data_IF_036267256898
#
_entry.id   IF_036267256898
#
_cell.length_a   1.000
_cell.length_b   1.000
_cell.length_c   1.000
_cell.angle_alpha   90.00
_cell.angle_beta   90.00
_cell.angle_gamma   90.00
#
_symmetry.space_group_name_H-M   'P 1'
#
loop_
_entity.id
_entity.type
_entity.pdbx_description
1 polymer ?
#
# COMPACT_ATOMS: atom_id res chain seq x y z
N UNK A 1 3.65 32.34 -29.96
CA UNK A 1 2.23 31.59 -31.13
C UNK A 1 1.06 32.45 -31.06
N UNK A 2 0.48 32.60 -29.78
CA UNK A 2 -0.31 33.85 -29.31
C UNK A 2 -0.34 35.11 -29.27
N UNK A 3 0.32 35.49 -29.68
CA UNK A 3 1.10 36.98 -29.01
C UNK A 3 0.24 37.93 -29.85
N UNK A 4 -1.37 37.61 -30.13
CA UNK A 4 -2.02 38.99 -30.49
C UNK A 4 -3.69 38.28 -30.09
N UNK A 5 -4.00 36.87 -29.59
CA UNK A 5 -4.91 36.62 -29.63
C UNK A 5 -5.65 36.91 -28.00
N UNK A 6 -5.77 38.35 -27.98
CA UNK A 6 -5.74 38.86 -26.78
C UNK A 6 -6.99 38.90 -26.13
N UNK A 7 -8.15 38.32 -27.37
CA UNK A 7 -9.52 37.65 -27.03
C UNK A 7 -9.68 36.77 -27.10
N UNK A 8 -8.70 35.43 -27.47
CA UNK A 8 -9.38 34.37 -27.47
C UNK A 8 -9.62 33.80 -25.94
N UNK A 9 -10.65 32.59 -25.80
CA UNK A 9 -11.31 32.69 -24.88
C UNK A 9 -11.29 31.21 -24.36
N UNK A 10 -10.96 30.63 -25.52
CA UNK A 10 -11.30 28.81 -25.80
C UNK A 10 -10.04 28.85 -26.59
N UNK A 11 -8.95 27.58 -26.19
CA UNK A 11 -8.46 26.88 -27.16
C UNK A 11 -8.50 25.46 -26.83
N UNK A 12 -8.18 25.11 -28.29
CA UNK A 12 -8.44 23.68 -28.20
C UNK A 12 -7.31 22.83 -29.31
N UNK A 13 -6.53 22.03 -28.60
CA UNK A 13 -5.60 21.64 -29.04
C UNK A 13 -5.24 20.37 -28.62
N UNK A 14 -6.63 19.90 -28.54
CA UNK A 14 -6.39 18.00 -27.96
C UNK A 14 -6.35 17.04 -29.33
N UNK A 15 -5.91 15.78 -29.01
CA UNK A 15 -5.68 14.87 -29.85
C UNK A 15 -4.72 15.59 -31.25
N UNK A 16 -3.54 15.79 -30.49
CA UNK A 16 -2.36 15.85 -31.22
C UNK A 16 -1.42 15.63 -31.54
N UNK A 17 -0.23 15.66 -31.93
CA UNK A 17 1.14 15.05 -31.66
C UNK A 17 2.48 16.47 -31.14
N UNK A 18 1.62 17.52 -30.26
CA UNK A 18 2.18 18.53 -29.49
C UNK A 18 3.23 17.96 -28.96
N UNK A 19 4.23 18.36 -28.53
CA UNK A 19 5.56 17.60 -27.52
C UNK A 19 5.90 18.86 -26.86
N UNK A 20 6.00 20.25 -26.92
CA UNK A 20 6.22 20.98 -26.10
C UNK A 20 5.32 22.07 -25.99
N UNK A 21 5.32 23.04 -25.18
CA UNK A 21 4.63 24.10 -25.28
C UNK A 21 5.49 25.37 -24.61
N UNK A 22 5.70 26.73 -25.65
CA UNK A 22 6.70 27.69 -25.29
C UNK A 22 6.11 28.16 -23.77
N UNK A 23 7.25 28.63 -22.47
CA UNK A 23 6.99 29.23 -21.46
C UNK A 23 6.25 30.35 -21.80
N UNK A 24 6.07 31.12 -22.95
CA UNK A 24 5.50 32.33 -22.66
C UNK A 24 3.89 32.20 -23.73
N UNK A 25 3.78 31.19 -23.98
CA UNK A 25 2.87 30.79 -24.83
C UNK A 25 1.33 31.40 -24.33
N UNK A 26 1.17 31.32 -22.80
CA UNK A 26 -0.38 31.89 -23.17
C UNK A 26 0.04 33.31 -21.86
N UNK A 27 0.80 34.03 -21.73
CA UNK A 27 1.63 35.39 -20.96
C UNK A 27 0.31 36.11 -21.51
N UNK A 28 0.16 36.18 -22.64
CA UNK A 28 -0.75 37.15 -23.19
C UNK A 28 -2.32 36.98 -23.56
N UNK A 29 -2.83 36.05 -23.10
CA UNK A 29 -4.26 35.21 -23.11
C UNK A 29 -5.13 35.55 -21.65
N UNK A 30 -5.08 37.20 -21.36
CA UNK A 30 -6.08 37.59 -19.92
C UNK A 30 -7.43 37.11 -20.25
N UNK A 31 -7.83 36.52 -21.34
CA UNK A 31 -9.40 36.03 -21.17
C UNK A 31 -9.83 34.67 -21.71
N UNK A 32 -8.69 34.10 -21.81
CA UNK A 32 -8.63 32.56 -21.77
C UNK A 32 -9.60 31.40 -20.59
N UNK A 33 -10.45 30.71 -20.85
CA UNK A 33 -11.22 30.49 -20.19
C UNK A 33 -10.92 28.84 -19.89
N UNK A 34 -11.15 28.26 -21.37
CA UNK A 34 -10.49 26.57 -21.25
C UNK A 34 -9.18 26.70 -22.33
N UNK A 35 -8.73 25.66 -22.07
CA UNK A 35 -7.50 25.05 -22.50
C UNK A 35 -7.26 23.39 -22.49
N UNK A 36 -7.76 22.94 -23.94
CA UNK A 36 -8.18 21.74 -24.38
C UNK A 36 -6.44 21.23 -24.41
N UNK A 37 -6.01 20.46 -24.01
CA UNK A 37 -4.66 19.72 -24.53
C UNK A 37 -4.39 18.41 -24.28
N UNK A 38 -5.42 17.72 -23.92
CA UNK A 38 -5.29 16.50 -23.72
C UNK A 38 -4.88 15.20 -24.83
N UNK A 39 -4.24 14.29 -24.78
CA UNK A 39 -3.80 13.17 -25.74
C UNK A 39 -3.36 14.04 -26.96
N UNK A 40 -2.09 14.44 -25.88
CA UNK A 40 -0.85 15.23 -26.91
C UNK A 40 0.20 14.45 -26.45
N UNK A 41 1.37 14.70 -26.44
CA UNK A 41 3.00 14.15 -26.13
C UNK A 41 3.86 14.88 -25.83
N UNK A 42 3.02 15.56 -24.72
CA UNK A 42 3.53 16.90 -23.23
C UNK A 42 4.38 15.88 -22.31
N UNK A 43 5.60 16.11 -22.86
CA UNK A 43 6.49 15.19 -21.82
C UNK A 43 6.74 16.13 -20.52
N UNK A 44 7.36 17.50 -20.87
CA UNK A 44 7.15 18.29 -19.58
C UNK A 44 6.36 19.60 -19.62
N UNK A 45 5.96 20.61 -18.53
CA UNK A 45 5.45 21.78 -18.75
C UNK A 45 6.28 22.78 -18.38
N UNK A 46 6.17 23.51 -18.42
CA UNK A 46 7.19 25.39 -18.01
C UNK A 46 6.82 25.81 -16.70
N UNK A 47 7.94 25.92 -16.07
CA UNK A 47 7.60 26.89 -14.89
C UNK A 47 6.79 27.99 -15.53
N UNK A 48 5.60 28.31 -14.53
CA UNK A 48 4.51 29.09 -14.62
C UNK A 48 3.80 29.30 -16.09
N UNK A 49 3.63 28.17 -16.23
CA UNK A 49 2.82 28.30 -17.65
C UNK A 49 1.56 28.56 -17.70
N UNK A 50 0.68 28.21 -16.51
CA UNK A 50 -0.76 28.61 -16.49
C UNK A 50 -0.32 29.95 -15.04
N UNK A 51 0.21 30.80 -15.51
CA UNK A 51 0.48 31.51 -13.62
C UNK A 51 -0.40 33.04 -13.81
N UNK A 52 -0.46 33.39 -15.42
CA UNK A 52 -1.10 34.46 -15.75
C UNK A 52 -2.51 34.73 -15.95
N UNK A 53 -2.94 33.20 -16.26
CA UNK A 53 -4.78 33.05 -16.14
C UNK A 53 -5.42 32.49 -15.39
N UNK A 54 -5.97 34.20 -14.55
CA UNK A 54 -6.80 34.36 -14.09
C UNK A 54 -8.24 33.56 -13.89
N UNK A 55 -8.88 33.71 -15.51
CA UNK A 55 -10.25 33.24 -15.79
C UNK A 55 -10.35 32.43 -16.44
N UNK A 56 -8.99 31.10 -15.85
CA UNK A 56 -9.30 29.95 -16.48
C UNK A 56 -10.28 28.78 -15.83
N UNK A 57 -10.95 28.33 -16.78
CA UNK A 57 -12.24 27.76 -15.81
C UNK A 57 -11.94 25.96 -16.18
N UNK A 58 -11.56 25.90 -17.15
CA UNK A 58 -11.34 24.85 -17.74
C UNK A 58 -9.44 24.37 -18.41
N UNK A 59 -9.32 23.49 -17.66
CA UNK A 59 -7.78 22.90 -18.10
C UNK A 59 -7.95 21.40 -17.66
N UNK A 60 -7.58 20.66 -18.96
CA UNK A 60 -7.53 19.62 -19.53
C UNK A 60 -5.93 19.10 -20.05
N UNK A 61 -5.26 18.24 -19.18
CA UNK A 61 -3.90 18.21 -19.41
C UNK A 61 -4.21 16.61 -19.91
N UNK A 62 -5.27 15.66 -19.44
CA UNK A 62 -4.51 14.06 -19.25
C UNK A 62 -4.36 13.70 -20.83
N UNK A 63 -3.80 12.07 -20.12
CA UNK A 63 -3.34 11.13 -21.59
C UNK A 63 -1.93 12.13 -22.25
N UNK A 64 -1.05 12.93 -21.36
CA UNK A 64 -0.08 13.29 -21.88
C UNK A 64 0.73 12.45 -21.28
N UNK A 65 2.23 11.89 -21.52
CA UNK A 65 3.29 11.59 -21.25
C UNK A 65 3.95 12.66 -20.35
N UNK A 66 3.57 13.23 -19.53
CA UNK A 66 4.34 14.02 -18.74
C UNK A 66 4.70 13.07 -17.51
N UNK A 67 5.90 13.47 -17.64
CA UNK A 67 6.37 12.74 -16.22
C UNK A 67 7.01 13.06 -14.73
N UNK A 68 6.55 14.85 -14.98
CA UNK A 68 6.60 15.59 -13.95
C UNK A 68 6.24 17.05 -14.23
N UNK A 69 5.97 17.62 -13.22
CA UNK A 69 5.05 18.68 -13.32
C UNK A 69 5.83 19.68 -12.54
N UNK A 70 6.71 21.04 -13.06
CA UNK A 70 6.97 22.28 -12.48
C UNK A 70 6.81 22.34 -11.22
N UNK A 71 8.32 22.78 -10.28
CA UNK A 71 7.16 23.35 -8.96
C UNK A 71 6.87 24.55 -8.89
N UNK A 72 6.39 24.98 -9.67
CA UNK A 72 5.65 26.64 -9.91
C UNK A 72 5.35 26.43 -11.58
N UNK A 73 3.57 25.97 -10.99
CA UNK A 73 2.54 25.72 -12.68
C UNK A 73 1.73 26.64 -12.61
N UNK A 74 1.04 27.03 -11.47
CA UNK A 74 -0.15 27.74 -11.66
C UNK A 74 0.24 29.01 -10.47
N UNK A 75 -0.08 29.82 -11.03
CA UNK A 75 -0.61 31.34 -10.17
C UNK A 75 -2.04 31.25 -9.36
N UNK A 76 -2.66 32.21 -8.84
CA UNK A 76 -4.28 32.56 -8.27
C UNK A 76 -5.02 32.55 -9.38
N UNK A 77 -5.52 31.03 -9.60
CA UNK A 77 -6.78 30.58 -10.37
C UNK A 77 -8.20 30.55 -9.77
N UNK A 78 -8.54 31.52 -9.31
CA UNK A 78 -10.01 31.23 -8.38
C UNK A 78 -11.52 30.95 -9.33
N UNK A 79 -11.27 30.59 -10.11
CA UNK A 79 -12.59 29.85 -11.62
C UNK A 79 -11.96 29.06 -12.25
N UNK A 80 -11.06 28.11 -11.79
CA UNK A 80 -10.92 26.55 -11.81
C UNK A 80 -11.76 25.72 -10.70
N UNK A 81 -12.24 25.04 -11.23
CA UNK A 81 -13.25 24.10 -10.12
C UNK A 81 -12.83 22.82 -10.16
N UNK A 82 -12.20 22.07 -11.88
CA UNK A 82 -11.82 20.63 -11.91
C UNK A 82 -10.68 20.90 -12.39
N UNK A 83 -9.57 19.82 -12.21
CA UNK A 83 -8.38 19.70 -12.78
C UNK A 83 -8.10 18.03 -12.83
N UNK A 84 -7.82 17.89 -14.46
CA UNK A 84 -7.67 16.43 -14.26
C UNK A 84 -6.18 16.21 -15.12
N UNK A 85 -5.28 15.37 -14.60
CA UNK A 85 -4.08 14.62 -14.74
C UNK A 85 -4.12 13.09 -14.94
N UNK A 86 -5.32 12.47 -15.31
CA UNK A 86 -5.38 11.32 -15.48
C UNK A 86 -4.17 10.59 -16.54
N UNK A 87 -3.57 9.36 -16.50
CA UNK A 87 -2.72 8.87 -17.19
C UNK A 87 -2.20 9.67 -17.96
N UNK A 88 -1.33 10.31 -16.88
CA UNK A 88 -0.13 11.50 -17.42
C UNK A 88 1.59 11.37 -17.15
N UNK A 89 1.85 9.60 -16.81
CA UNK A 89 3.05 8.75 -16.37
C UNK A 89 3.81 9.83 -15.50
N UNK A 90 2.77 10.71 -14.08
CA UNK A 90 3.91 11.38 -13.21
C UNK A 90 4.58 10.30 -12.52
N UNK A 91 5.59 10.55 -12.35
CA UNK A 91 6.26 9.82 -11.27
C UNK A 91 6.24 10.47 -9.74
N UNK A 92 5.91 11.28 -9.28
CA UNK A 92 5.83 12.82 -8.56
C UNK A 92 5.04 13.68 -8.79
N UNK A 93 4.81 13.94 -6.99
CA UNK A 93 4.20 15.51 -7.55
C UNK A 93 4.96 16.08 -6.61
N UNK A 94 4.87 17.66 -7.00
CA UNK A 94 5.44 18.41 -6.28
C UNK A 94 5.04 19.23 -4.58
N UNK A 95 5.38 19.56 -3.67
CA UNK A 95 5.01 20.44 -2.73
C UNK A 95 3.80 21.75 -3.05
N UNK A 96 3.05 21.57 -2.28
CA UNK A 96 2.03 23.08 -2.77
C UNK A 96 1.71 22.85 -3.79
N UNK A 97 2.13 22.74 -5.48
CA UNK A 97 1.82 22.52 -6.55
C UNK A 97 0.41 23.47 -6.98
N UNK A 98 -0.87 22.77 -6.16
CA UNK A 98 -2.11 22.79 -6.56
C UNK A 98 -2.62 24.21 -5.31
N UNK A 99 -1.33 24.65 -4.25
CA UNK A 99 -2.03 25.71 -3.10
C UNK A 99 -2.69 27.16 -3.49
N UNK A 100 -2.31 27.61 -4.40
CA UNK A 100 -3.16 28.38 -5.68
C UNK A 100 -4.52 28.19 -5.81
N UNK A 101 -5.03 27.15 -6.04
CA UNK A 101 -6.21 26.63 -6.82
C UNK A 101 -7.09 26.46 -5.92
N UNK A 102 -7.30 27.53 -4.61
CA UNK A 102 -8.03 27.39 -3.39
C UNK A 102 -9.92 27.54 -3.96
N UNK A 103 -10.03 27.31 -5.21
CA UNK A 103 -11.38 27.21 -5.34
C UNK A 103 -11.83 25.55 -6.41
N UNK A 104 -10.80 24.78 -6.20
CA UNK A 104 -11.22 23.79 -6.93
C UNK A 104 -11.60 22.69 -6.23
N UNK A 105 -12.31 22.23 -6.63
CA UNK A 105 -14.16 21.11 -6.38
C UNK A 105 -13.49 19.50 -6.54
N UNK A 106 -12.45 19.28 -7.99
CA UNK A 106 -12.32 17.82 -8.55
C UNK A 106 -10.69 17.96 -8.63
N UNK A 107 -10.19 17.29 -8.50
CA UNK A 107 -9.07 16.68 -8.44
C UNK A 107 -8.95 15.01 -8.86
N UNK A 108 -8.12 15.01 -9.83
CA UNK A 108 -8.31 13.43 -10.72
C UNK A 108 -6.72 13.25 -11.28
N UNK A 109 -6.05 12.57 -10.28
CA UNK A 109 -4.70 11.86 -10.69
C UNK A 109 -4.39 10.58 -10.36
N UNK A 110 -5.46 9.96 -11.56
CA UNK A 110 -5.56 8.60 -11.69
C UNK A 110 -4.83 8.07 -12.90
N UNK A 111 -4.57 6.69 -12.36
CA UNK A 111 -3.89 5.85 -13.70
C UNK A 111 -2.24 6.77 -14.26
N UNK A 112 -1.37 7.01 -13.06
CA UNK A 112 0.34 7.43 -13.14
C UNK A 112 0.74 6.43 -12.20
N UNK A 113 1.04 5.45 -13.12
CA UNK A 113 1.11 4.33 -12.92
C UNK A 113 2.60 4.13 -11.95
N UNK A 114 3.41 5.24 -12.19
CA UNK A 114 4.95 5.46 -11.61
C UNK A 114 4.96 6.26 -10.37
N UNK A 115 3.53 6.76 -9.72
CA UNK A 115 3.44 7.34 -8.76
C UNK A 115 3.57 6.66 -7.50
N UNK A 116 4.26 6.11 -7.04
CA UNK A 116 4.73 5.66 -5.50
C UNK A 116 4.20 6.54 -4.52
N UNK A 117 4.21 7.51 -4.14
CA UNK A 117 4.48 8.21 -3.47
C UNK A 117 4.12 9.57 -3.68
N UNK A 118 2.91 10.06 -2.41
CA UNK A 118 2.98 11.74 -2.62
C UNK A 118 3.61 12.45 -1.11
N UNK A 119 3.60 13.58 -1.28
CA UNK A 119 4.55 14.77 -0.44
C UNK A 119 3.28 14.71 0.81
N UNK A 120 3.63 15.22 1.60
CA UNK A 120 2.74 15.69 2.63
C UNK A 120 1.81 17.21 2.36
N UNK A 121 2.40 18.09 1.48
CA UNK A 121 1.39 19.32 1.34
C UNK A 121 1.19 19.10 -0.29
N UNK A 122 1.34 17.19 -0.77
CA UNK A 122 0.90 17.69 -2.06
C UNK A 122 -0.48 18.03 -2.70
N UNK A 123 -1.99 18.58 -1.33
CA UNK A 123 -3.16 18.81 -0.91
C UNK A 123 -3.07 20.01 -0.92
N UNK A 124 -2.01 20.56 -0.05
CA UNK A 124 -2.43 21.46 0.79
C UNK A 124 -3.22 22.95 0.24
N UNK A 125 -3.79 23.88 0.84
CA UNK A 125 -4.53 25.22 0.76
C UNK A 125 -5.77 24.69 -0.12
N UNK A 126 -5.99 23.38 -0.30
CA UNK A 126 -7.29 22.73 -1.39
C UNK A 126 -8.69 22.42 -0.28
N UNK A 127 -8.93 23.53 0.40
CA UNK A 127 -9.79 23.75 1.29
C UNK A 127 -11.47 23.68 0.65
N UNK A 128 -11.97 23.79 -0.50
CA UNK A 128 -13.11 23.36 -1.25
C UNK A 128 -13.31 22.53 -2.25
N UNK A 129 -12.17 21.81 -2.10
CA UNK A 129 -12.26 20.34 -2.51
C UNK A 129 -13.25 19.58 -2.44
N UNK A 130 -14.11 18.73 -3.33
CA UNK A 130 -14.83 17.91 -2.87
C UNK A 130 -14.81 16.78 -3.33
N UNK A 131 -14.40 16.52 -4.47
CA UNK A 131 -13.67 14.92 -5.22
C UNK A 131 -12.10 14.89 -5.31
N UNK A 132 -11.08 13.59 -4.72
CA UNK A 132 -10.22 13.37 -5.18
C UNK A 132 -10.27 12.32 -5.54
N UNK A 133 -9.42 11.73 -6.46
CA UNK A 133 -9.22 10.46 -7.09
C UNK A 133 -7.82 10.72 -7.20
N UNK A 134 -7.25 9.33 -6.75
CA UNK A 134 -6.03 8.81 -6.58
C UNK A 134 -5.67 7.39 -6.74
N UNK A 135 -7.20 6.60 -7.30
CA UNK A 135 -6.94 5.00 -7.79
C UNK A 135 -5.62 5.27 -9.01
N UNK A 136 -5.54 3.43 -9.16
CA UNK A 136 -4.51 3.24 -10.29
C UNK A 136 -3.36 3.82 -10.42
N UNK A 137 -2.68 4.22 -9.00
CA UNK A 137 -1.01 4.95 -9.24
C UNK A 137 -0.03 4.01 -8.79
N UNK A 138 -0.29 3.08 -8.11
CA UNK A 138 0.64 2.08 -7.84
C UNK A 138 1.60 3.16 -6.19
N UNK A 139 0.43 3.24 -5.47
CA UNK A 139 1.02 3.91 -4.38
C UNK A 139 0.88 2.81 -3.40
N UNK A 140 2.19 2.82 -2.77
CA UNK A 140 2.24 2.00 -1.48
C UNK A 140 2.15 2.73 -0.10
N UNK A 141 2.31 3.94 0.31
CA UNK A 141 2.08 4.52 1.24
C UNK A 141 1.33 6.06 1.46
N UNK A 142 0.55 6.50 2.08
CA UNK A 142 0.02 7.83 2.30
C UNK A 142 1.15 8.88 3.37
N UNK A 143 1.54 10.03 3.60
CA UNK A 143 2.29 10.23 4.61
C UNK A 143 0.65 10.64 5.39
N UNK A 144 1.13 11.20 7.23
CA UNK A 144 0.54 11.53 7.88
C UNK A 144 -0.19 13.06 7.87
N UNK A 145 -1.06 13.32 7.50
CA UNK A 145 -1.34 14.62 7.76
C UNK A 145 -2.03 15.13 6.23
N UNK A 146 -1.44 13.78 4.71
CA UNK A 146 -1.94 14.60 3.99
C UNK A 146 -3.30 15.40 3.35
N UNK A 147 -4.34 15.36 4.04
CA UNK A 147 -5.37 15.20 4.15
C UNK A 147 -5.85 16.42 4.63
N UNK A 148 -5.13 17.12 5.62
CA UNK A 148 -5.33 18.19 6.67
C UNK A 148 -6.17 18.88 6.30
N UNK A 149 -5.79 19.76 4.71
CA UNK A 149 -6.41 21.28 4.27
C UNK A 149 -7.74 20.31 3.39
N UNK A 150 -8.12 19.38 3.52
CA UNK A 150 -9.41 18.59 2.41
C UNK A 150 -10.61 18.93 3.53
N UNK A 151 -11.42 20.16 4.11
CA UNK A 151 -12.11 19.54 4.98
C UNK A 151 -13.33 19.54 4.65
N UNK A 152 -13.64 19.95 3.27
CA UNK A 152 -15.12 19.92 2.13
C UNK A 152 -15.02 18.59 1.61
N UNK A 153 -13.85 17.72 1.67
CA UNK A 153 -13.80 16.86 0.81
C UNK A 153 -14.98 15.61 1.06
N UNK A 154 -15.78 15.28 0.28
CA UNK A 154 -17.30 14.25 -0.19
C UNK A 154 -16.60 12.93 -0.62
N UNK A 155 -15.25 12.52 -1.33
CA UNK A 155 -15.33 11.52 -2.42
C UNK A 155 -13.72 11.42 -1.89
N UNK A 156 -13.47 10.09 -1.82
CA UNK A 156 -12.11 9.71 -1.69
C UNK A 156 -11.76 8.69 -1.99
N UNK A 157 -11.19 8.63 -3.87
CA UNK A 157 -11.32 7.24 -4.29
C UNK A 157 -9.21 6.88 -4.63
N UNK A 158 -9.29 5.44 -3.53
CA UNK A 158 -8.01 5.60 -3.34
C UNK A 158 -7.53 4.16 -3.95
N UNK A 159 -9.10 2.98 -4.47
CA UNK A 159 -8.61 1.64 -5.01
C UNK A 159 -7.86 1.65 -5.89
N UNK A 160 -7.63 0.33 -6.03
CA UNK A 160 -6.52 -0.04 -6.50
C UNK A 160 -5.14 0.29 -6.74
N UNK A 161 -4.66 0.28 -5.28
CA UNK A 161 -3.37 0.96 -5.36
C UNK A 161 -2.70 -0.42 -3.79
N UNK A 162 -1.62 -0.11 -3.31
CA UNK A 162 -1.07 -0.94 -2.83
C UNK A 162 -0.51 -0.39 -1.11
N UNK A 163 -0.96 -0.33 -0.45
CA UNK A 163 -0.61 0.71 0.66
C UNK A 163 -0.38 -0.68 1.74
N UNK A 164 -1.06 -1.65 1.80
CA UNK A 164 -0.60 -2.64 3.21
C UNK A 164 -1.41 -2.27 4.38
N UNK A 165 -1.01 -1.05 4.68
CA UNK A 165 -1.46 -0.13 5.95
C UNK A 165 -1.70 1.48 5.65
N UNK A 166 -2.42 1.88 6.35
CA UNK A 166 -2.67 3.86 6.29
C UNK A 166 -2.66 4.19 7.65
N UNK A 167 -2.08 5.61 7.91
CA UNK A 167 -1.66 6.03 9.15
C UNK A 167 -2.92 6.16 9.79
N UNK A 168 -3.25 5.84 11.38
CA UNK A 168 -3.93 5.91 12.27
C UNK A 168 -4.83 7.10 11.76
N UNK A 169 -4.28 8.40 11.57
CA UNK A 169 -5.14 9.21 11.74
C UNK A 169 -5.56 10.13 10.41
N UNK A 170 -5.15 9.58 9.06
CA UNK A 170 -5.12 10.09 7.98
C UNK A 170 -6.50 10.56 7.87
N UNK A 171 -7.13 9.86 8.52
CA UNK A 171 -8.86 10.46 7.39
C UNK A 171 -9.83 11.51 8.70
N UNK A 172 -9.21 11.70 10.04
CA UNK A 172 -9.62 12.51 11.08
C UNK A 172 -10.03 13.98 10.10
N UNK A 173 -9.35 14.56 9.79
CA UNK A 173 -9.65 16.24 8.92
C UNK A 173 -10.86 16.01 8.11
N UNK A 174 -11.39 15.09 7.57
CA UNK A 174 -12.53 15.11 6.60
C UNK A 174 -13.72 15.02 6.94
N UNK A 175 -14.17 15.87 7.64
CA UNK A 175 -15.58 15.74 8.44
C UNK A 175 -16.92 15.78 7.79
N UNK A 176 -16.61 16.11 6.39
CA UNK A 176 -17.62 16.21 5.22
C UNK A 176 -17.78 14.91 4.20
N UNK A 177 -16.65 13.92 4.55
CA UNK A 177 -16.14 12.73 3.59
C UNK A 177 -17.31 11.85 3.79
N UNK A 178 -18.07 11.65 2.37
CA UNK A 178 -19.67 10.84 2.51
C UNK A 178 -18.79 9.44 2.15
N UNK A 179 -18.19 9.16 1.11
CA UNK A 179 -17.73 8.15 -0.02
C UNK A 179 -16.17 7.91 0.18
N UNK A 180 -15.83 6.58 0.67
CA UNK A 180 -14.38 6.61 0.29
C UNK A 180 -14.44 4.69 -0.54
N UNK A 181 -13.29 4.87 -0.99
CA UNK A 181 -12.80 3.47 -1.96
C UNK A 181 -11.56 2.94 -2.13
N UNK A 182 -11.45 1.83 -0.76
CA UNK A 182 -10.25 1.28 -0.73
C UNK A 182 -10.18 -0.11 -1.19
N UNK A 183 -10.61 -0.69 -2.49
CA UNK A 183 -11.16 -1.67 -2.77
C UNK A 183 -9.56 -2.02 -3.48
N UNK A 184 -9.58 -3.03 -3.36
CA UNK A 184 -7.88 -3.73 -4.06
C UNK A 184 -7.07 -2.72 -3.69
N UNK A 185 -6.56 -2.66 -2.57
CA UNK A 185 -5.25 -1.32 -2.31
C UNK A 185 -4.56 -2.45 -0.77
N UNK A 186 -4.47 -3.72 -1.41
CA UNK A 186 -3.62 -4.75 -0.55
C UNK A 186 -3.73 -4.47 0.76
N UNK A 187 -4.71 -4.19 1.71
CA UNK A 187 -5.29 -3.77 2.85
C UNK A 187 -4.69 -4.56 4.07
N UNK A 188 -4.14 -4.81 4.91
CA UNK A 188 -4.33 -5.95 5.78
C UNK A 188 -5.02 -5.84 7.19
N UNK A 189 -5.19 -4.34 7.38
CA UNK A 189 -6.09 -4.14 8.49
C UNK A 189 -6.14 -2.85 8.46
N UNK A 190 -7.12 -2.12 9.51
CA UNK A 190 -7.45 -0.81 9.62
C UNK A 190 -7.44 -0.51 11.13
N UNK A 191 -6.72 0.59 11.23
CA UNK A 191 -7.33 1.38 12.67
C UNK A 191 -8.55 1.17 13.55
N UNK A 192 -8.65 0.91 14.67
CA UNK A 192 -9.58 0.75 15.36
C UNK A 192 -10.78 1.86 15.09
N UNK A 193 -10.26 3.24 15.04
CA UNK A 193 -10.85 4.56 14.87
C UNK A 193 -10.99 5.52 13.60
N UNK A 194 -10.39 4.28 12.48
CA UNK A 194 -10.04 5.16 11.30
C UNK A 194 -11.69 5.90 10.83
N UNK A 195 -12.62 5.10 10.81
CA UNK A 195 -13.66 5.99 10.71
C UNK A 195 -14.40 6.93 11.65
N UNK A 196 -13.85 6.01 12.77
CA UNK A 196 -15.20 6.65 14.14
C UNK A 196 -15.12 8.05 13.99
N UNK A 197 -14.23 8.94 13.28
CA UNK A 197 -14.47 10.79 13.03
C UNK A 197 -14.91 11.44 11.91
N UNK A 198 -16.34 10.33 11.20
CA UNK A 198 -16.90 10.44 10.09
C UNK A 198 -17.82 10.88 10.11
N UNK A 199 -18.80 12.07 10.91
CA UNK A 199 -20.01 11.90 11.02
C UNK A 199 -20.85 11.78 9.69
N UNK A 200 -20.42 11.85 8.23
CA UNK A 200 -21.44 12.06 7.26
C UNK A 200 -21.36 11.21 5.90
N UNK A 201 -20.42 9.98 6.91
CA UNK A 201 -19.98 8.83 5.64
C UNK A 201 -21.09 7.51 5.39
N UNK A 202 -21.29 7.73 4.01
CA UNK A 202 -22.55 6.82 3.96
C UNK A 202 -22.09 5.42 2.78
N UNK A 203 -20.66 5.39 2.35
CA UNK A 203 -20.67 4.05 1.88
C UNK A 203 -18.86 4.50 1.97
N UNK A 204 -18.75 2.85 2.10
CA UNK A 204 -17.20 2.30 2.54
C UNK A 204 -17.18 1.45 1.51
N UNK A 205 -16.07 1.43 0.65
CA UNK A 205 -15.73 -0.23 -0.29
C UNK A 205 -14.54 -0.34 0.44
N UNK A 206 -14.54 -1.60 0.50
CA UNK A 206 -13.53 -2.40 0.96
C UNK A 206 -13.10 -3.44 0.63
N UNK A 207 -13.08 -4.18 -0.63
CA UNK A 207 -13.75 -5.40 -1.51
C UNK A 207 -12.24 -5.75 -1.72
N UNK A 208 -11.82 -6.94 -2.32
CA UNK A 208 -10.47 -7.22 -2.64
C UNK A 208 -9.57 -6.58 -2.20
N UNK A 209 -9.26 -6.61 -0.83
CA UNK A 209 -7.98 -6.41 0.16
C UNK A 209 -7.74 -7.64 0.76
N UNK A 210 -6.70 -7.99 1.31
CA UNK A 210 -5.74 -8.89 2.23
C UNK A 210 -5.53 -8.96 3.76
N UNK A 211 -6.96 -9.00 3.84
CA UNK A 211 -7.49 -9.14 5.36
C UNK A 211 -6.49 -10.08 6.37
N UNK A 212 -5.80 -9.30 7.31
CA UNK A 212 -5.69 -10.82 8.18
C UNK A 212 -6.09 -10.74 9.50
N UNK A 213 -6.98 -11.87 9.45
CA UNK A 213 -8.27 -12.16 10.74
C UNK A 213 -7.07 -12.38 11.73
N UNK A 214 -6.17 -11.30 12.39
CA UNK A 214 -5.35 -11.50 13.43
C UNK A 214 -5.64 -10.38 14.27
N UNK A 215 -5.07 -10.59 15.56
CA UNK A 215 -5.55 -9.47 16.85
C UNK A 215 -5.56 -8.29 16.44
N UNK A 216 -5.15 -7.49 14.88
CA UNK A 216 -4.54 -5.72 15.00
C UNK A 216 -5.78 -5.83 13.97
N UNK A 217 -6.80 -6.94 13.31
CA UNK A 217 -8.19 -6.67 12.91
C UNK A 217 -9.05 -6.54 14.07
N UNK A 218 -8.86 -6.80 15.07
CA UNK A 218 -10.00 -6.70 16.06
C UNK A 218 -10.90 -5.46 16.12
N UNK A 219 -10.29 -4.48 16.34
CA UNK A 219 -10.81 -3.06 16.44
C UNK A 219 -11.26 -2.84 15.01
N UNK A 220 -11.09 -3.16 13.74
CA UNK A 220 -11.89 -3.14 12.16
C UNK A 220 -12.99 -3.50 11.99
N UNK A 221 -12.93 -5.20 12.38
CA UNK A 221 -13.70 -6.06 13.04
C UNK A 221 -14.91 -5.25 13.78
N UNK A 222 -14.79 -4.95 14.91
CA UNK A 222 -16.09 -4.47 15.95
C UNK A 222 -16.06 -3.37 15.19
N UNK A 223 -15.81 -2.48 14.08
CA UNK A 223 -16.24 -1.57 14.07
C UNK A 223 -17.24 -1.96 12.86
N UNK A 224 -17.08 -2.67 11.93
CA UNK A 224 -17.75 -3.24 10.87
C UNK A 224 -18.94 -3.70 11.59
N UNK A 225 -18.73 -4.93 12.72
CA UNK A 225 -19.96 -5.32 13.10
C UNK A 225 -21.22 -4.28 13.21
N UNK A 226 -20.86 -2.86 13.60
CA UNK A 226 -21.85 -2.11 14.31
C UNK A 226 -21.97 -1.48 13.00
N UNK A 227 -21.29 -1.17 11.85
CA UNK A 227 -21.48 -0.29 10.36
C UNK A 227 -21.50 -1.44 9.57
N UNK A 228 -22.77 -2.72 9.05
CA UNK A 228 -22.79 -3.27 7.99
C UNK A 228 -23.56 -2.55 6.96
N UNK A 229 -24.02 -1.37 7.27
CA UNK A 229 -25.19 -1.28 6.24
C UNK A 229 -24.41 0.27 5.19
N UNK A 230 -22.86 0.67 5.82
CA UNK A 230 -22.15 1.81 5.62
C UNK A 230 -21.65 0.85 4.38
N UNK A 231 -21.05 -0.44 4.59
CA UNK A 231 -19.82 -1.16 3.75
C UNK A 231 -20.92 -2.20 2.63
N UNK A 232 -20.97 -2.21 1.32
CA UNK A 232 -21.85 -2.91 0.67
C UNK A 232 -21.09 -4.24 0.85
N UNK A 233 -21.60 -5.32 0.68
CA UNK A 233 -21.71 -6.86 0.80
C UNK A 233 -20.37 -7.14 1.91
N UNK A 234 -20.63 -7.16 2.80
CA UNK A 234 -19.49 -6.76 4.15
C UNK A 234 -19.44 -8.11 3.89
N UNK A 235 -20.66 -8.98 4.02
CA UNK A 235 -19.98 -10.86 4.10
C UNK A 235 -19.05 -11.21 2.98
N UNK A 236 -18.56 -10.27 2.05
CA UNK A 236 -17.78 -10.76 0.56
C UNK A 236 -16.18 -10.01 1.37
N UNK A 237 -15.94 -9.51 2.24
CA UNK A 237 -15.16 -8.95 2.83
C UNK A 237 -13.97 -10.80 3.88
N UNK A 238 -13.46 -11.11 2.90
CA UNK A 238 -12.69 -12.43 3.20
C UNK A 238 -11.47 -12.40 3.88
N UNK A 239 -10.90 -12.95 5.35
CA UNK A 239 -9.82 -13.45 5.46
C UNK A 239 -8.75 -13.89 4.27
N UNK A 240 -7.90 -13.08 4.42
CA UNK A 240 -6.82 -13.93 3.70
C UNK A 240 -5.79 -14.48 4.34
N UNK A 241 -5.15 -14.38 5.23
CA UNK A 241 -4.79 -15.05 6.58
C UNK A 241 -5.35 -14.62 7.72
N UNK A 242 -5.05 -15.74 9.09
CA UNK A 242 -3.94 -16.92 8.96
C UNK A 242 -4.62 -18.19 7.71
N UNK A 243 -4.01 -19.06 7.24
CA UNK A 243 -4.62 -20.12 6.40
C UNK A 243 -5.68 -21.20 6.75
N UNK A 244 -6.08 -20.92 8.32
CA UNK A 244 -7.18 -21.78 9.03
C UNK A 244 -8.19 -20.82 8.40
N UNK A 245 -8.27 -19.56 8.52
CA UNK A 245 -9.39 -18.61 7.92
C UNK A 245 -9.41 -18.18 6.87
N UNK A 246 -8.85 -18.56 6.01
CA UNK A 246 -8.45 -18.13 4.78
C UNK A 246 -10.05 -18.13 4.01
N UNK A 247 -10.72 -17.46 3.13
CA UNK A 247 -11.89 -17.43 2.23
C UNK A 247 -13.32 -17.29 3.77
N UNK A 248 -12.74 -17.15 4.65
CA UNK A 248 -13.95 -16.78 5.91
C UNK A 248 -14.32 -15.61 5.99
N UNK A 249 -15.56 -15.48 5.90
CA UNK A 249 -15.95 -13.31 5.73
C UNK A 249 -15.30 -13.14 7.65
N UNK A 250 -14.81 -11.89 6.94
CA UNK A 250 -14.45 -10.99 8.54
C UNK A 250 -15.75 -10.74 9.36
N UNK A 251 -16.59 -10.67 9.00
CA UNK A 251 -17.69 -10.26 10.41
C UNK A 251 -17.80 -11.46 11.13
N UNK A 252 -17.69 -13.15 10.97
CA UNK A 252 -18.19 -14.09 11.55
C UNK A 252 -16.28 -14.68 11.95
N UNK A 253 -15.08 -14.29 11.36
CA UNK A 253 -13.86 -14.82 11.90
C UNK A 253 -13.77 -14.70 13.28
N UNK A 254 -13.09 -15.96 13.59
CA UNK A 254 -13.09 -15.95 15.24
C UNK A 254 -11.67 -15.35 15.30
N UNK A 255 -11.65 -14.01 15.63
CA UNK A 255 -10.31 -13.63 15.90
C UNK A 255 -9.80 -13.89 17.47
N UNK A 256 -8.61 -14.26 17.53
CA UNK A 256 -8.06 -15.03 18.18
C UNK A 256 -8.00 -14.08 19.52
N UNK A 257 -8.43 -14.69 20.63
CA UNK A 257 -7.68 -13.86 21.90
C UNK A 257 -6.64 -13.31 22.12
N UNK A 258 -6.80 -11.66 22.25
CA UNK A 258 -5.15 -10.95 22.12
C UNK A 258 -5.39 -10.46 23.35
N UNK A 259 -3.35 -10.19 23.21
CA UNK A 259 -3.02 -9.78 24.59
C UNK A 259 -3.75 -8.06 24.70
N UNK A 260 -3.69 -7.87 25.76
CA UNK A 260 -4.23 -7.02 26.25
C UNK A 260 -3.13 -6.48 28.04
N UNK A 261 -3.29 -4.72 27.59
CA UNK A 261 -2.81 -4.13 28.76
C UNK A 261 -3.67 -3.67 29.28
N UNK A 262 -3.45 -3.80 31.32
CA UNK A 262 -3.92 -3.21 32.11
C UNK A 262 -3.10 -1.91 33.13
N UNK A 263 -3.51 -0.94 33.30
CA UNK A 263 -2.64 0.05 34.19
C UNK A 263 -3.18 -0.35 35.66
N UNK A 264 -1.86 -1.01 36.58
CA UNK A 264 -2.08 -0.81 37.92
C UNK A 264 -2.16 0.54 38.31
N UNK A 265 -2.64 0.63 39.64
CA UNK A 265 -3.11 1.58 40.84
C UNK A 265 -1.73 2.10 40.83
N UNK A 266 -0.95 1.38 41.04
CA UNK A 266 0.63 1.82 40.97
C UNK A 266 1.24 2.78 40.08
N UNK A 267 0.52 3.23 39.19
CA UNK A 267 1.28 3.30 37.56
C UNK A 267 1.80 2.16 36.79
N UNK A 268 1.94 0.51 37.34
CA UNK A 268 2.77 -0.39 36.47
C UNK A 268 1.74 -0.78 35.56
N UNK A 269 2.61 -1.39 34.07
CA UNK A 269 1.44 -1.60 33.50
C UNK A 269 1.77 -3.58 33.66
N UNK A 270 0.85 -4.17 33.32
CA UNK A 270 0.31 -5.71 33.55
C UNK A 270 -0.11 -6.19 31.79
N UNK A 271 1.02 -6.80 30.94
CA UNK A 271 0.44 -7.29 29.86
C UNK A 271 -0.24 -8.87 30.07
N UNK A 272 -1.65 -8.47 29.48
CA UNK A 272 -2.10 -10.10 30.12
C UNK A 272 -2.18 -11.10 28.53
N UNK A 273 -1.26 -12.06 28.41
CA UNK A 273 -1.41 -12.81 27.08
C UNK A 273 -1.39 -13.79 27.27
N UNK A 274 -2.69 -14.30 25.79
CA UNK A 274 -3.19 -15.56 26.16
C UNK A 274 -1.73 -16.43 25.88
N UNK A 275 -2.13 -17.91 26.69
CA UNK A 275 -1.17 -18.68 26.56
C UNK A 275 -1.68 -19.80 24.86
N UNK A 276 -0.37 -19.50 24.05
CA UNK A 276 -0.61 -20.19 22.58
C UNK A 276 -1.67 -21.57 22.14
N UNK A 277 -2.74 -21.64 23.22
CA UNK A 277 -3.06 -22.96 23.25
C UNK A 277 -4.38 -22.11 22.66
N UNK A 278 -5.11 -22.63 21.87
CA UNK A 278 -6.75 -22.46 20.77
C UNK A 278 -7.26 -22.31 21.98
N UNK A 279 -8.34 -21.18 22.55
CA UNK A 279 -9.44 -21.77 23.32
C UNK A 279 -9.31 -22.31 24.97
N UNK A 280 -8.03 -22.16 25.03
CA UNK A 280 -8.24 -22.88 27.24
C UNK A 280 -8.06 -21.81 28.19
N UNK A 281 -8.39 -20.70 28.07
CA UNK A 281 -8.57 -19.85 28.82
C UNK A 281 -7.21 -19.19 29.56
N UNK A 282 -6.09 -19.54 29.30
CA UNK A 282 -5.14 -19.98 30.29
C UNK A 282 -4.25 -18.60 29.68
N UNK A 283 -4.10 -17.44 30.50
CA UNK A 283 -3.00 -16.42 30.33
C UNK A 283 -1.95 -16.32 31.17
N UNK A 284 -1.00 -15.69 30.33
CA UNK A 284 0.61 -15.23 31.55
C UNK A 284 0.46 -13.82 31.81
N UNK A 285 0.70 -13.61 32.90
CA UNK A 285 0.56 -12.00 33.22
C UNK A 285 2.49 -11.90 33.29
N UNK A 286 2.84 -10.43 32.93
CA UNK A 286 3.99 -9.70 32.70
C UNK A 286 3.58 -8.40 33.50
N UNK A 287 4.78 -7.39 34.68
CA UNK A 287 4.56 -6.29 35.09
C UNK A 287 5.77 -5.82 34.42
N UNK A 288 5.18 -4.49 34.54
CA UNK A 288 6.44 -3.48 33.51
C UNK A 288 6.18 -2.44 34.89
N UNK A 289 7.23 -1.81 35.12
CA UNK A 289 7.38 -0.34 36.14
C UNK A 289 7.77 0.57 35.01
N UNK A 290 7.09 1.86 34.60
CA UNK A 290 7.23 2.91 33.66
C UNK A 290 6.85 2.91 32.79
N UNK A 291 6.71 3.65 31.59
CA UNK A 291 6.14 3.83 30.09
C UNK A 291 5.54 2.73 29.76
N UNK A 292 4.16 2.96 28.94
CA UNK A 292 3.30 1.62 28.78
C UNK A 292 3.82 1.13 27.53
N UNK A 293 4.18 -0.12 27.94
CA UNK A 293 5.24 -1.68 27.24
C UNK A 293 4.23 -2.00 25.95
N UNK A 294 4.94 -1.92 24.81
CA UNK A 294 4.34 -1.92 23.57
C UNK A 294 3.76 -3.57 23.15
N UNK A 295 2.34 -3.72 23.32
CA UNK A 295 1.96 -5.06 22.99
C UNK A 295 2.62 -5.48 21.68
N UNK A 296 3.44 -6.49 21.68
CA UNK A 296 3.71 -7.49 20.35
C UNK A 296 3.09 -8.65 20.35
N UNK A 297 1.86 -8.09 19.24
CA UNK A 297 0.93 -9.17 18.58
C UNK A 297 1.67 -10.33 18.11
N UNK A 298 1.39 -11.73 18.94
CA UNK A 298 2.03 -12.94 18.41
C UNK A 298 1.79 -12.57 16.82
N UNK A 299 3.14 -12.69 15.92
CA UNK A 299 3.23 -13.29 14.78
C UNK A 299 2.53 -13.94 14.10
N UNK A 300 1.60 -14.18 13.53
CA UNK A 300 0.92 -15.41 12.34
C UNK A 300 2.25 -15.80 11.95
N UNK A 301 2.61 -17.08 12.12
CA UNK A 301 3.50 -17.60 11.56
C UNK A 301 3.68 -17.68 10.02
N UNK A 302 4.51 -16.09 9.13
CA UNK A 302 4.43 -16.46 7.88
C UNK A 302 5.67 -17.02 7.95
N UNK A 303 5.70 -18.37 7.10
CA UNK A 303 6.46 -19.39 6.55
C UNK A 303 7.88 -19.36 7.34
N UNK A 304 7.56 -20.09 8.62
CA UNK A 304 8.93 -21.07 9.00
C UNK A 304 10.07 -20.55 8.21
N UNK A 305 10.80 -19.30 8.28
CA UNK A 305 12.33 -19.17 7.88
C UNK A 305 12.90 -20.59 8.22
N UNK A 306 13.39 -21.07 7.05
CA UNK A 306 14.40 -22.24 7.81
C UNK A 306 15.01 -22.01 8.44
N UNK A 307 15.72 -21.78 9.88
CA UNK A 307 16.93 -21.47 10.71
C UNK A 307 17.47 -22.72 10.25
N UNK A 308 18.32 -22.41 8.94
CA UNK A 308 19.75 -22.97 8.87
C UNK A 308 20.70 -22.05 8.84
N UNK A 309 20.32 -20.72 9.37
CA UNK A 309 21.65 -19.71 9.67
C UNK A 309 21.52 -19.38 10.71
N UNK A 310 20.90 -19.94 11.95
CA UNK A 310 21.72 -19.16 12.76
C UNK A 310 22.29 -20.28 14.19
N UNK A 311 22.86 -21.23 13.40
CA UNK A 311 23.27 -22.65 14.43
C UNK A 311 25.37 -22.66 14.09
N UNK A 312 25.92 -21.41 13.95
CA UNK A 312 27.44 -21.25 13.76
C UNK A 312 28.34 -20.28 14.56
N UNK A 313 27.86 -20.32 15.90
CA UNK A 313 28.13 -19.48 16.95
C UNK A 313 29.19 -20.72 18.08
N UNK A 314 29.40 -21.35 17.88
CA UNK A 314 30.18 -21.96 19.39
C UNK A 314 31.01 -23.47 18.39
N UNK A 315 31.69 -23.45 18.23
CA UNK A 315 32.89 -24.53 17.91
C UNK A 315 34.30 -23.34 17.93
N UNK A 316 34.89 -23.38 19.43
CA UNK A 316 36.07 -23.20 19.01
C UNK A 316 37.18 -24.63 19.08
N UNK A 317 37.83 -24.68 17.84
CA UNK A 317 39.32 -25.67 17.79
C UNK A 317 39.80 -25.01 17.95
N UNK A 318 40.63 -25.86 19.00
CA UNK A 318 42.50 -25.50 19.13
C UNK A 318 42.99 -25.68 18.10
N UNK A 319 44.02 -24.90 17.62
CA UNK A 319 45.10 -24.87 16.62
C UNK A 319 44.59 -24.58 14.93
N UNK A 320 44.58 -23.15 14.73
CA UNK A 320 45.51 -22.88 13.49
C UNK A 320 45.28 -22.60 12.17
N UNK A 321 44.52 -21.38 11.36
CA UNK A 321 45.07 -21.17 10.60
C UNK A 321 43.95 -20.59 9.57
N UNK A 322 44.28 -19.00 10.10
CA UNK A 322 44.01 -17.92 9.05
C UNK A 322 42.60 -17.35 8.17
N UNK A 323 42.10 -15.99 8.37
CA UNK A 323 40.98 -15.53 8.08
C UNK A 323 41.45 -15.28 6.46
N UNK A 324 40.56 -15.57 5.33
CA UNK A 324 39.62 -14.36 4.68
C UNK A 324 38.47 -14.48 4.40
N UNK A 325 37.99 -13.20 4.55
CA UNK A 325 36.49 -12.32 4.40
C UNK A 325 36.23 -12.38 3.04
N UNK A 326 35.56 -12.31 1.99
CA UNK A 326 34.25 -11.66 1.13
C UNK A 326 33.40 -11.25 1.46
N UNK A 327 32.87 -10.29 1.54
CA UNK A 327 32.01 -9.22 1.48
C UNK A 327 31.01 -9.19 -0.01
N UNK A 328 30.07 -9.14 -0.35
CA UNK A 328 29.55 -8.00 -1.24
C UNK A 328 28.90 -8.98 -2.84
N UNK A 329 27.95 -8.24 -2.71
CA UNK A 329 26.98 -8.24 -4.25
C UNK A 329 26.14 -9.32 -4.79
N UNK A 330 24.94 -9.17 -4.82
CA UNK A 330 23.99 -9.51 -4.85
C UNK A 330 23.72 -9.53 -6.59
N UNK A 331 23.24 -10.36 -7.71
CA UNK A 331 22.30 -9.49 -8.67
C UNK A 331 21.91 -10.20 -9.67
N UNK A 332 21.40 -11.27 -10.59
CA UNK A 332 21.29 -11.71 -11.55
C UNK A 332 21.28 -12.99 -12.46
N UNK A 333 20.80 -13.95 -12.74
CA UNK A 333 20.52 -14.55 -14.04
C UNK A 333 21.54 -15.06 -14.56
N UNK A 334 22.42 -15.95 -14.26
CA UNK A 334 23.71 -17.29 -14.76
C UNK A 334 23.79 -17.93 -13.00
N UNK A 335 22.58 -19.08 -13.45
CA UNK A 335 23.10 -20.64 -12.92
C UNK A 335 21.93 -20.99 -13.55
N UNK A 336 21.23 -21.13 -14.05
CA UNK A 336 20.05 -21.85 -14.60
C UNK A 336 20.69 -22.90 -15.59
N UNK A 337 21.93 -22.96 -15.65
CA UNK A 337 22.42 -23.71 -17.26
C UNK A 337 23.48 -24.80 -17.08
N UNK A 338 23.95 -24.83 -15.61
CA UNK A 338 25.08 -26.10 -15.27
C UNK A 338 24.25 -26.57 -14.02
N UNK A 339 23.01 -27.03 -14.03
CA UNK A 339 22.47 -28.22 -13.53
C UNK A 339 21.58 -28.95 -14.30
N UNK A 340 21.76 -29.56 -15.95
CA UNK A 340 20.85 -29.86 -16.13
C UNK A 340 21.65 -30.85 -16.73
N UNK A 341 23.07 -31.40 -16.57
CA UNK A 341 23.88 -32.71 -16.62
C UNK A 341 23.93 -33.41 -15.98
N UNK A 342 23.40 -34.02 -14.79
CA UNK A 342 23.77 -35.45 -14.32
C UNK A 342 22.39 -35.82 -14.09
N UNK A 343 22.19 -37.10 -14.60
CA UNK A 343 20.93 -37.80 -14.43
C UNK A 343 19.27 -37.88 -15.38
N UNK A 344 19.61 -37.55 -16.44
CA UNK A 344 18.33 -38.00 -16.86
C UNK A 344 18.92 -38.22 -18.75
N UNK A 345 18.66 -39.82 -19.03
CA UNK A 345 18.78 -39.99 -20.45
C UNK A 345 20.13 -40.73 -20.88
N UNK A 346 20.30 -42.14 -20.58
CA UNK A 346 20.79 -43.16 -21.95
C UNK A 346 21.35 -44.17 -21.25
N UNK A 347 20.56 -45.13 -20.99
CA UNK A 347 20.84 -46.06 -22.10
C UNK A 347 19.14 -46.96 -21.91
N UNK A 348 18.04 -46.40 -23.22
CA UNK A 348 17.38 -47.85 -23.59
C UNK A 348 18.09 -48.40 -24.90
N UNK A 349 18.63 -49.67 -25.45
CA UNK A 349 18.54 -50.38 -26.36
C UNK A 349 17.84 -51.96 -25.41
N UNK A 350 16.23 -51.94 -25.71
CA UNK A 350 15.71 -52.90 -26.54
C UNK A 350 16.12 -54.48 -26.36
N UNK A 351 15.94 -55.13 -25.40
CA UNK A 351 14.75 -56.71 -26.07
C UNK A 351 13.63 -56.92 -25.19
N UNK A 352 12.33 -57.25 -25.20
CA UNK A 352 11.65 -58.41 -25.61
C UNK A 352 11.19 -58.98 -23.52
N UNK A 353 10.13 -59.12 -23.19
CA UNK A 353 9.25 -59.88 -22.33
C UNK A 353 9.32 -60.22 -20.72
N UNK A 354 7.74 -60.13 -20.74
CA UNK A 354 6.79 -60.53 -19.94
C UNK A 354 7.43 -60.42 -18.24
N UNK A 355 6.35 -59.90 -17.21
CA UNK A 355 5.65 -60.26 -16.44
C UNK A 355 4.88 -59.40 -15.46
N UNK A 356 3.73 -59.54 -15.16
CA UNK A 356 2.78 -58.81 -14.01
C UNK A 356 2.79 -59.10 -13.29
N UNK A 357 2.09 -57.99 -12.07
CA UNK A 357 2.36 -57.79 -10.62
C UNK A 357 2.24 -57.02 -9.53
N UNK A 358 1.42 -56.18 -8.86
CA UNK A 358 1.36 -55.81 -7.79
C UNK A 358 2.55 -55.12 -6.51
N UNK A 359 1.80 -54.00 -5.64
CA UNK A 359 1.48 -54.04 -4.50
C UNK A 359 2.90 -52.60 -4.15
N UNK A 360 2.06 -51.47 -3.80
CA UNK A 360 3.15 -50.36 -2.66
C UNK A 360 4.05 -50.35 -1.69
N UNK A 361 4.99 -49.47 -1.76
CA UNK A 361 6.35 -49.54 -1.33
C UNK A 361 5.78 -48.30 0.31
N UNK A 362 5.97 -48.85 1.19
CA UNK A 362 6.02 -48.46 2.27
C UNK A 362 7.49 -48.34 2.77
N UNK A 363 7.81 -47.02 2.97
CA UNK A 363 9.21 -46.38 2.86
C UNK A 363 9.55 -46.66 4.58
N UNK A 364 9.95 -47.91 5.20
CA UNK A 364 10.56 -47.52 6.51
C UNK A 364 11.82 -46.31 6.37
N UNK A 365 12.33 -46.01 6.82
CA UNK A 365 12.98 -44.92 7.14
C UNK A 365 13.88 -45.68 8.44
N UNK A 366 15.01 -46.53 8.56
CA UNK A 366 15.87 -46.93 9.58
C UNK A 366 16.63 -45.47 9.60
N UNK A 367 16.85 -44.75 11.13
CA UNK A 367 17.65 -43.71 11.05
C UNK A 367 18.86 -44.52 12.09
N UNK A 368 19.97 -44.73 11.53
CA UNK A 368 21.40 -45.27 12.53
C UNK A 368 22.00 -44.33 13.21
N UNK A 369 21.53 -44.04 14.76
CA UNK A 369 22.23 -43.19 15.05
C UNK A 369 23.56 -43.91 15.39
N UNK A 370 24.69 -42.60 15.69
CA UNK A 370 25.78 -43.06 15.93
C UNK A 370 26.33 -43.50 17.58
N UNK A 371 26.93 -44.24 18.12
CA UNK A 371 26.80 -44.29 19.69
C UNK A 371 27.16 -43.07 20.76
N UNK A 372 27.38 -42.62 20.43
CA UNK A 372 27.91 -41.18 21.31
C UNK A 372 26.51 -39.81 21.08
N UNK A 373 25.72 -39.98 21.09
CA UNK A 373 24.81 -39.16 21.36
C UNK A 373 23.63 -39.36 22.98
N UNK A 374 24.52 -38.74 24.06
CA UNK A 374 23.73 -39.12 25.19
C UNK A 374 22.65 -37.40 25.20
N UNK A 375 21.25 -38.31 25.45
CA UNK A 375 20.54 -37.54 25.48
C UNK A 375 20.47 -36.75 26.92
N UNK A 376 20.50 -35.71 27.42
CA UNK A 376 19.99 -34.39 28.79
C UNK A 376 18.70 -34.40 28.57
N UNK A 377 17.66 -35.17 29.78
CA UNK A 377 16.34 -34.31 29.63
C UNK A 377 15.95 -32.83 29.72
N UNK A 378 14.85 -33.01 29.81
CA UNK A 378 14.32 -31.75 29.36
C UNK A 378 13.50 -30.80 30.62
N UNK A 379 14.11 -30.40 31.56
CA UNK A 379 13.60 -29.16 32.32
C UNK A 379 14.73 -28.23 32.84
N UNK A 380 14.57 -27.26 31.82
CA UNK A 380 14.64 -25.61 32.03
C UNK A 380 14.53 -24.88 30.92
#
# INVERSE_FOLDING_TARGET
>A
MFNNLVDLVELHLQSNLIEAIDKEAFYQLPKLKQILLQRNRLKTLANGLFFYLQKLEILSLYENPLTELPNVLFGKIDTLRSLSLWGTSLSTIPNFIFSNLTKLEALVLTKNTKLHTLPKDAFSGLTKLKKLYLYSNNLSSLPAGLFQDLQSLQILSLYNNTFGDLPDNLLKPLLHLQYIELNNSKLATLPENFFTLLPKLQSVHLAENLWICDCKLKGFKSWLERNTETVPNPMALLCTNPPTMKTIPVLVAEVPICPSTRRGENGSYMIITPTTAEHTGVYTTKWYRGTTPTIKYPETPTKRKSSWYEFLHSCRLPFGGIIYTLHYFITSMQIFLTIVQCFVLIKIRTFYSHFTISSDPVVLVHLLVPPNCKFSDPDK
#
